data_IF_808197015624
#
_entry.id   IF_808197015624
#
_cell.length_a   1.000
_cell.length_b   1.000
_cell.length_c   1.000
_cell.angle_alpha   90.00
_cell.angle_beta   90.00
_cell.angle_gamma   90.00
#
_symmetry.space_group_name_H-M   'P 1'
#
loop_
_entity.id
_entity.type
_entity.pdbx_description
1 polymer ?
#
# COMPACT_ATOMS: atom_id res chain seq x y z
N UNK A 1 -0.46 10.77 -4.11
CA UNK A 1 -1.30 9.59 -5.30
C UNK A 1 -2.82 9.63 -4.25
N UNK A 2 -3.29 9.74 -3.32
CA UNK A 2 -4.87 9.73 -3.39
C UNK A 2 -5.95 10.26 -3.52
N UNK A 3 -5.49 11.01 -3.97
CA UNK A 3 -6.67 12.14 -4.70
C UNK A 3 -6.83 11.37 -6.03
N UNK A 4 -5.74 11.18 -6.62
CA UNK A 4 -5.96 10.30 -8.47
C UNK A 4 -6.23 8.80 -8.12
N UNK A 5 -6.30 8.27 -6.65
CA UNK A 5 -6.99 7.28 -6.16
C UNK A 5 -8.10 7.38 -6.39
N UNK A 6 -8.74 8.32 -5.66
CA UNK A 6 -10.13 8.54 -5.03
C UNK A 6 -10.76 8.80 -6.50
N UNK A 7 -10.57 9.85 -7.52
CA UNK A 7 -10.76 10.61 -8.94
C UNK A 7 -10.80 8.33 -9.87
N UNK A 8 -10.21 7.88 -9.33
CA UNK A 8 -10.31 6.68 -9.97
C UNK A 8 -11.32 5.77 -10.27
N UNK A 9 -11.26 5.32 -8.82
CA UNK A 9 -12.28 4.46 -7.92
C UNK A 9 -13.79 5.75 -7.70
N UNK A 10 -13.87 6.58 -7.98
CA UNK A 10 -15.02 7.31 -8.28
C UNK A 10 -15.92 6.71 -9.71
N UNK A 11 -14.88 6.22 -10.39
CA UNK A 11 -15.09 6.17 -11.88
C UNK A 11 -15.39 5.07 -12.13
N UNK A 12 -15.40 3.76 -11.30
CA UNK A 12 -15.39 2.50 -11.67
C UNK A 12 -16.34 1.74 -10.31
N UNK A 13 -16.58 2.21 -9.48
CA UNK A 13 -16.81 1.65 -8.15
C UNK A 13 -18.30 2.91 -7.31
N UNK A 14 -19.10 2.40 -6.62
CA UNK A 14 -20.16 3.34 -5.96
C UNK A 14 -19.21 4.14 -5.13
N UNK A 15 -17.89 4.93 -5.23
CA UNK A 15 -17.43 5.43 -4.65
C UNK A 15 -16.65 5.47 -3.58
N UNK A 16 -16.02 6.45 -2.67
CA UNK A 16 -15.11 5.72 -1.88
C UNK A 16 -16.02 5.88 -0.54
N UNK A 17 -15.54 5.27 0.75
CA UNK A 17 -16.12 4.86 1.57
C UNK A 17 -15.57 5.85 2.65
N UNK A 18 -13.93 5.39 2.90
CA UNK A 18 -12.79 6.14 4.04
C UNK A 18 -11.57 6.06 2.67
N UNK A 19 -10.70 7.20 3.14
CA UNK A 19 -9.38 6.91 2.30
C UNK A 19 -8.50 7.78 3.18
N UNK A 20 -7.23 7.27 3.54
CA UNK A 20 -6.19 7.60 4.23
C UNK A 20 -5.09 7.57 3.09
N UNK A 21 -3.89 8.17 3.64
CA UNK A 21 -2.47 8.21 3.23
C UNK A 21 -1.84 8.21 4.32
N UNK A 22 -0.99 7.38 4.35
CA UNK A 22 -0.32 6.93 5.94
C UNK A 22 1.07 7.89 6.10
N UNK A 23 1.57 9.03 5.05
CA UNK A 23 2.72 9.52 5.02
C UNK A 23 3.52 8.68 4.05
N UNK A 24 4.50 9.58 3.77
CA UNK A 24 5.90 8.58 2.96
C UNK A 24 7.33 8.62 3.62
N UNK A 25 6.93 9.13 5.27
CA UNK A 25 7.80 9.14 6.17
C UNK A 25 8.26 7.31 6.65
N UNK A 26 9.51 7.01 6.64
CA UNK A 26 10.70 6.03 7.39
C UNK A 26 9.17 5.26 8.44
N UNK A 27 8.84 6.02 9.37
CA UNK A 27 8.38 5.73 10.58
C UNK A 27 6.75 6.48 10.35
N UNK A 28 6.05 5.81 9.66
CA UNK A 28 4.74 6.15 9.70
C UNK A 28 3.97 6.17 10.92
N UNK A 29 2.69 7.47 11.40
CA UNK A 29 2.28 6.97 12.95
C UNK A 29 1.35 6.04 13.16
N UNK A 30 0.64 5.28 11.85
CA UNK A 30 -0.22 4.41 11.37
C UNK A 30 0.15 3.41 9.96
N UNK A 31 0.33 2.27 9.61
CA UNK A 31 1.01 1.44 8.74
C UNK A 31 -0.33 1.28 8.14
N UNK A 32 0.14 0.63 6.74
CA UNK A 32 -0.93 0.17 5.73
C UNK A 32 -2.14 -1.10 6.16
N UNK A 33 -1.38 -2.01 7.13
CA UNK A 33 -2.06 -2.90 7.91
C UNK A 33 -2.78 -2.75 8.71
N UNK A 34 -2.54 -1.76 9.39
CA UNK A 34 -3.29 -1.25 10.74
C UNK A 34 -4.89 -0.79 9.98
N UNK A 35 -4.65 0.09 8.82
CA UNK A 35 -5.96 0.44 8.45
C UNK A 35 -6.80 -0.75 7.53
N UNK A 36 -6.50 -1.87 7.03
CA UNK A 36 -6.69 -2.75 6.05
C UNK A 36 -7.30 -3.73 7.56
N UNK A 37 -6.98 -3.88 7.86
CA UNK A 37 -7.32 -4.94 9.29
C UNK A 37 -8.41 -4.47 9.51
N UNK A 38 -8.47 -3.00 10.22
CA UNK A 38 -9.44 -1.75 10.78
C UNK A 38 -10.65 -1.92 9.47
N UNK A 39 -10.64 -1.38 8.53
CA UNK A 39 -11.70 -1.39 6.96
C UNK A 39 -12.06 -2.63 6.56
N UNK A 40 -11.31 -4.20 7.33
CA UNK A 40 -12.11 -5.24 7.57
C UNK A 40 -13.16 -5.56 8.33
N UNK A 41 -13.19 -4.71 9.31
CA UNK A 41 -14.17 -5.03 10.55
C UNK A 41 -15.27 -4.02 10.07
N UNK A 42 -15.21 -3.10 9.19
CA UNK A 42 -16.50 -2.07 9.06
C UNK A 42 -17.09 -2.90 7.88
N UNK A 43 -18.65 -3.26 8.72
CA UNK A 43 -19.23 -3.89 7.43
C UNK A 43 -19.89 -3.25 6.47
N UNK A 44 -19.70 -2.02 6.13
CA UNK A 44 -20.15 -1.14 4.74
C UNK A 44 -18.40 -1.22 3.61
N UNK A 45 -17.74 -1.63 4.29
CA UNK A 45 -16.26 -1.41 3.38
C UNK A 45 -16.40 -3.08 2.90
N UNK A 46 -16.27 -2.96 1.54
CA UNK A 46 -16.85 -4.27 0.88
C UNK A 46 -15.32 -5.01 -0.02
N UNK A 47 -14.31 -3.98 -0.36
CA UNK A 47 -13.36 -4.36 -1.12
C UNK A 47 -12.49 -2.91 -0.73
N UNK A 48 -11.11 -3.24 -0.32
CA UNK A 48 -9.51 -2.36 -0.06
C UNK A 48 -9.30 -1.92 -1.35
N UNK A 49 -8.62 -1.12 -1.41
CA UNK A 49 -7.60 -0.57 -2.91
C UNK A 49 -6.48 -0.20 -1.82
N UNK A 50 -5.21 -0.73 -2.28
CA UNK A 50 -4.14 -0.67 -1.57
C UNK A 50 -2.96 0.23 -2.20
N UNK A 51 -2.52 1.38 -2.08
CA UNK A 51 -1.63 1.68 -3.09
C UNK A 51 -0.21 1.80 -2.45
N UNK A 52 1.24 1.20 -2.22
CA UNK A 52 2.17 0.89 -1.72
C UNK A 52 3.50 1.29 -2.35
N UNK A 53 4.48 1.48 -2.05
CA UNK A 53 5.65 2.17 -2.56
C UNK A 53 6.91 1.26 -2.08
N UNK A 54 8.07 1.21 -3.07
CA UNK A 54 9.23 0.63 -2.61
C UNK A 54 10.03 1.33 -1.42
N UNK A 55 10.16 0.38 -0.71
CA UNK A 55 11.22 0.99 0.43
C UNK A 55 9.89 0.40 1.83
N UNK A 56 11.00 -0.42 2.53
CA UNK A 56 10.33 -0.92 3.61
C UNK A 56 9.85 -2.48 3.48
N UNK A 57 8.86 -2.87 4.45
CA UNK A 57 8.04 -3.93 4.70
C UNK A 57 6.66 -4.48 5.11
N UNK A 58 6.38 -3.04 4.70
CA UNK A 58 4.99 -2.86 5.59
C UNK A 58 3.55 -3.82 4.70
N UNK A 59 3.51 -3.80 3.04
CA UNK A 59 3.25 -4.29 2.19
C UNK A 59 3.23 -6.11 3.18
N UNK A 60 4.18 -6.59 3.15
CA UNK A 60 4.59 -8.06 3.90
C UNK A 60 3.15 -8.79 4.95
N UNK A 61 3.88 -7.37 6.04
CA UNK A 61 2.58 -7.46 6.88
C UNK A 61 1.40 -7.94 6.09
N UNK A 62 0.65 -7.40 5.23
CA UNK A 62 -0.83 -7.17 4.70
C UNK A 62 -0.49 -8.34 3.82
N UNK A 63 0.24 -9.42 3.55
CA UNK A 63 0.18 -10.37 2.42
C UNK A 63 -0.17 -11.26 4.09
N UNK A 64 1.02 -11.40 4.96
CA UNK A 64 0.52 -12.48 5.40
C UNK A 64 -0.38 -12.60 6.22
N UNK A 65 -1.59 -11.11 6.58
CA UNK A 65 -2.47 -11.28 7.09
C UNK A 65 -3.76 -11.75 6.05
N UNK A 66 -3.42 -11.86 5.01
CA UNK A 66 -4.35 -11.90 4.12
C UNK A 66 -4.30 -14.10 3.80
N UNK A 67 -3.18 -13.97 4.20
CA UNK A 67 -2.72 -15.70 4.57
C UNK A 67 -3.17 -16.80 5.27
N UNK A 68 -3.34 -15.50 6.57
CA UNK A 68 -3.84 -16.27 7.91
C UNK A 68 -5.52 -15.53 7.73
N UNK A 69 -5.84 -15.52 6.91
CA UNK A 69 -7.47 -15.28 6.79
C UNK A 69 -7.85 -13.98 8.04
N UNK A 70 -6.96 -12.84 8.35
CA UNK A 70 -7.76 -12.01 8.94
C UNK A 70 -7.76 -10.78 8.41
N UNK A 71 -7.21 -10.98 6.85
CA UNK A 71 -8.29 -10.15 5.78
C UNK A 71 -8.82 -11.12 4.93
N UNK A 72 -10.25 -10.74 5.13
CA UNK A 72 -11.12 -12.14 4.27
C UNK A 72 -12.16 -11.08 2.72
N UNK A 73 -12.30 -9.46 3.24
CA UNK A 73 -12.64 -9.24 2.20
C UNK A 73 -11.10 -9.01 0.81
N UNK A 74 -12.13 -8.86 -0.43
CA UNK A 74 -11.21 -8.12 -1.47
C UNK A 74 -10.03 -7.16 -1.15
N UNK A 75 -8.91 -7.38 -1.90
CA UNK A 75 -8.22 -6.25 -1.89
C UNK A 75 -7.47 -6.24 -3.28
N UNK A 76 -7.25 -5.18 -3.66
CA UNK A 76 -6.60 -4.50 -4.73
C UNK A 76 -5.55 -3.75 -4.65
N UNK A 77 -4.19 -4.26 -4.53
CA UNK A 77 -2.90 -3.67 -4.48
C UNK A 77 -1.65 -3.46 -5.45
N UNK A 78 -1.10 -2.34 -5.48
CA UNK A 78 -0.23 -2.12 -6.15
C UNK A 78 1.09 -1.39 -5.32
N UNK A 79 2.03 -1.85 -5.78
CA UNK A 79 3.80 -0.60 -5.19
C UNK A 79 4.02 -0.59 -6.11
N UNK A 80 4.10 1.18 -5.80
CA UNK A 80 4.97 1.64 -6.99
C UNK A 80 6.63 1.51 -6.79
N UNK A 81 7.21 2.32 -8.03
CA UNK A 81 8.59 2.01 -7.68
C UNK A 81 9.43 0.74 -8.63
N UNK A 82 8.95 0.15 -9.20
CA UNK A 82 9.46 -0.51 -10.19
C UNK A 82 10.77 -0.43 -11.26
N UNK A 83 10.59 0.75 -11.82
CA UNK A 83 11.87 1.39 -12.30
C UNK A 83 12.96 1.74 -11.85
N UNK A 84 12.87 1.59 -10.15
CA UNK A 84 14.13 1.59 -9.44
C UNK A 84 14.88 0.45 -10.24
N UNK A 85 14.96 -0.86 -10.44
CA UNK A 85 15.51 -2.12 -11.24
C UNK A 85 15.80 -1.87 -12.25
N UNK A 86 15.57 -0.76 -12.79
CA UNK A 86 16.36 -0.42 -14.25
C UNK A 86 17.66 0.97 -14.22
N UNK A 87 17.71 1.56 -12.51
CA UNK A 87 19.14 1.87 -12.57
C UNK A 87 20.02 1.38 -12.38
N UNK A 88 21.34 1.79 -12.48
CA UNK A 88 22.56 1.31 -12.58
C UNK A 88 22.95 1.38 -11.24
N UNK A 89 22.82 2.49 -10.14
CA UNK A 89 23.18 2.76 -8.64
C UNK A 89 21.69 2.66 -7.68
N UNK A 90 21.76 2.77 -7.07
CA UNK A 90 20.63 2.94 -5.56
C UNK A 90 20.05 4.25 -5.99
N UNK A 91 18.91 4.22 -5.60
CA UNK A 91 18.19 6.16 -6.22
C UNK A 91 17.59 6.22 -5.01
N UNK A 92 17.51 7.86 -4.52
CA UNK A 92 16.48 7.72 -3.46
C UNK A 92 15.11 8.36 -4.26
N UNK A 93 13.89 8.05 -3.66
CA UNK A 93 13.23 9.06 -4.21
C UNK A 93 12.34 9.73 -3.45
N UNK A 94 11.66 10.22 -3.86
CA UNK A 94 10.89 11.58 -2.93
C UNK A 94 10.74 11.37 -1.20
N UNK A 95 9.94 10.27 -1.10
CA UNK A 95 9.71 9.88 -0.06
C UNK A 95 10.61 9.15 0.85
N UNK A 96 10.96 9.54 1.71
CA UNK A 96 11.75 9.64 2.66
C UNK A 96 11.88 8.00 2.93
N UNK A 97 11.27 7.34 3.29
CA UNK A 97 11.12 5.64 3.12
C UNK A 97 11.94 5.20 1.92
N UNK A 98 11.75 5.73 0.68
CA UNK A 98 11.68 5.23 -0.74
C UNK A 98 13.38 5.14 -1.37
N UNK A 99 13.99 4.35 -0.56
CA UNK A 99 15.32 4.07 -0.66
C UNK A 99 15.36 2.05 -0.86
N UNK A 100 15.88 1.64 -1.83
CA UNK A 100 15.89 -0.02 -1.93
C UNK A 100 17.17 -0.50 -0.97
N UNK A 101 17.10 -0.41 0.30
CA UNK A 101 18.40 -0.98 1.03
C UNK A 101 18.37 -2.48 0.88
N UNK A 102 19.20 -2.76 0.35
CA UNK A 102 19.67 -4.42 -0.40
C UNK A 102 18.24 -4.72 -1.63
N UNK A 103 19.12 -5.37 -2.71
CA UNK A 103 18.74 -6.22 -3.46
C UNK A 103 17.80 -7.50 -3.54
N UNK A 104 18.10 -7.66 -2.32
CA UNK A 104 17.08 -9.19 -1.81
C UNK A 104 15.86 -9.32 -1.40
N UNK A 105 15.06 -8.18 -1.52
CA UNK A 105 13.52 -8.03 -1.14
C UNK A 105 13.08 -8.08 -2.87
N UNK A 106 12.12 -9.07 -3.11
CA UNK A 106 11.10 -9.29 -4.41
C UNK A 106 10.67 -7.90 -4.40
N UNK A 107 10.45 -7.09 -5.29
CA UNK A 107 9.45 -6.12 -5.42
C UNK A 107 8.39 -7.53 -5.90
N UNK A 108 7.24 -7.27 -4.92
CA UNK A 108 6.19 -8.30 -5.04
C UNK A 108 5.30 -8.23 -6.55
#
# INVERSE_FOLDING_TARGET
>A
MSNEMYNTIARVTDGIYEGIAIGGDVFPGSTLSDHVLRFNNIPQVKMMVVLGELGGRDEYSLVEAIKQRKVTKPVVAWVSGTCARLFKSEVQFGHAVSLLLNYLVPIC
#
